data_IF_884060247999
#
_entry.id   IF_884060247999
#
_cell.length_a   1.000
_cell.length_b   1.000
_cell.length_c   1.000
_cell.angle_alpha   90.00
_cell.angle_beta   90.00
_cell.angle_gamma   90.00
#
_symmetry.space_group_name_H-M   'P 1'
#
loop_
_entity.id
_entity.type
_entity.pdbx_description
1 polymer ?
#
# COMPACT_ATOMS: atom_id res chain seq x y z
N UNK A 1 -18.41 8.67 18.46
CA UNK A 1 -18.90 7.25 18.41
C UNK A 1 -20.17 6.81 17.52
N UNK A 2 -21.00 6.87 17.70
CA UNK A 2 -22.10 6.53 17.02
C UNK A 2 -22.16 6.50 15.17
N UNK A 3 -21.50 7.81 15.10
CA UNK A 3 -21.01 7.67 13.51
C UNK A 3 -20.17 6.82 12.79
N UNK A 4 -19.08 6.35 14.08
CA UNK A 4 -17.83 5.51 13.47
C UNK A 4 -18.41 4.32 13.62
N UNK A 5 -19.65 3.77 14.86
CA UNK A 5 -19.89 2.46 14.63
C UNK A 5 -21.04 2.49 13.02
N UNK A 6 -21.80 3.46 12.67
CA UNK A 6 -22.73 3.18 11.56
C UNK A 6 -21.81 2.98 10.44
N UNK A 7 -20.47 3.80 10.55
CA UNK A 7 -20.00 3.92 9.14
C UNK A 7 -19.30 2.39 8.77
N UNK A 8 -18.61 1.70 10.29
CA UNK A 8 -18.25 0.52 10.29
C UNK A 8 -19.10 -0.53 10.00
N UNK A 9 -20.77 -0.80 10.22
CA UNK A 9 -21.70 -1.56 9.81
C UNK A 9 -21.45 -1.19 8.29
N UNK A 10 -21.72 0.15 7.48
CA UNK A 10 -22.07 -0.14 6.22
C UNK A 10 -20.62 -0.60 5.24
N UNK A 11 -19.32 -0.42 6.14
CA UNK A 11 -18.28 -0.54 5.60
C UNK A 11 -18.07 -2.00 5.41
N UNK A 12 -18.63 -2.56 6.46
CA UNK A 12 -18.32 -4.14 6.86
C UNK A 12 -19.38 -4.23 5.93
N UNK A 13 -20.46 -4.15 5.87
CA UNK A 13 -21.71 -4.87 4.90
C UNK A 13 -21.33 -4.69 3.61
N UNK A 14 -21.16 -3.24 3.22
CA UNK A 14 -20.21 -3.67 1.80
C UNK A 14 -18.90 -4.30 1.66
N UNK A 15 -18.33 -4.17 2.04
CA UNK A 15 -17.33 -5.32 1.67
C UNK A 15 -16.97 -7.04 1.75
N UNK A 16 -18.59 -7.65 2.37
CA UNK A 16 -19.04 -8.65 2.23
C UNK A 16 -19.33 -9.06 0.93
N UNK A 17 -19.49 -7.84 -0.36
CA UNK A 17 -20.58 -7.99 -1.23
C UNK A 17 -19.57 -8.83 -2.11
N UNK A 18 -19.86 -9.12 -3.15
CA UNK A 18 -19.20 -9.78 -4.21
C UNK A 18 -18.52 -8.21 -5.36
N UNK A 19 -17.09 -8.39 -6.04
CA UNK A 19 -16.81 -7.28 -6.85
C UNK A 19 -17.07 -7.90 -7.99
N UNK A 20 -17.04 -6.63 -8.90
CA UNK A 20 -17.10 -6.43 -10.41
C UNK A 20 -16.20 -5.75 -11.10
N UNK A 21 -15.12 -5.41 -10.25
CA UNK A 21 -13.93 -4.86 -10.93
C UNK A 21 -13.46 -5.49 -11.35
N UNK A 22 -12.63 -4.83 -13.20
CA UNK A 22 -12.56 -5.72 -13.95
C UNK A 22 -11.23 -6.41 -13.72
N UNK A 23 -10.06 -6.05 -13.25
CA UNK A 23 -8.55 -6.24 -12.95
C UNK A 23 -9.07 -7.00 -11.49
N UNK A 24 -10.40 -7.31 -10.82
CA UNK A 24 -10.08 -8.11 -9.83
C UNK A 24 -10.10 -9.55 -10.49
N UNK A 25 -11.58 -9.90 -11.10
CA UNK A 25 -11.66 -11.09 -12.11
C UNK A 25 -10.43 -11.43 -13.01
N UNK A 26 -9.71 -10.67 -13.03
CA UNK A 26 -8.62 -10.57 -14.35
C UNK A 26 -7.48 -11.32 -13.52
N UNK A 27 -6.89 -11.08 -12.04
CA UNK A 27 -5.79 -10.95 -11.63
C UNK A 27 -5.64 -11.09 -9.94
N UNK A 28 -6.30 -10.05 -9.21
CA UNK A 28 -6.02 -9.74 -8.08
C UNK A 28 -6.53 -10.65 -7.04
N UNK A 29 -8.53 -11.81 -7.84
CA UNK A 29 -8.44 -12.98 -6.29
C UNK A 29 -7.79 -13.48 -6.66
N UNK A 30 -7.10 -13.64 -7.98
CA UNK A 30 -5.93 -15.17 -8.50
C UNK A 30 -4.82 -14.99 -7.75
N UNK A 31 -4.30 -14.18 -8.35
CA UNK A 31 -2.94 -13.91 -6.99
C UNK A 31 -3.06 -13.87 -5.93
N UNK A 32 -4.46 -13.26 -4.93
CA UNK A 32 -4.70 -13.41 -3.39
C UNK A 32 -5.20 -15.08 -3.21
N UNK A 33 -5.44 -15.59 -3.72
CA UNK A 33 -6.37 -17.50 -3.63
C UNK A 33 -4.77 -18.47 -3.65
N UNK A 34 -3.69 -17.25 -4.91
CA UNK A 34 -2.26 -18.51 -4.90
C UNK A 34 -1.55 -18.53 -3.80
N UNK A 35 -1.33 -16.76 -2.92
CA UNK A 35 -1.04 -17.13 -1.71
C UNK A 35 -1.32 -17.84 -0.41
N UNK A 36 -2.95 -17.72 -0.79
CA UNK A 36 -3.38 -18.48 0.28
C UNK A 36 -3.35 -20.01 -0.10
N UNK A 37 -3.21 -20.49 -1.05
CA UNK A 37 -3.12 -22.12 -1.11
C UNK A 37 -1.79 -22.59 -1.29
N UNK A 38 -0.70 -22.14 -1.47
CA UNK A 38 0.47 -22.57 -2.14
C UNK A 38 1.63 -21.33 -1.41
N UNK A 39 2.92 -22.18 -1.39
CA UNK A 39 4.22 -21.17 -1.06
C UNK A 39 4.62 -20.61 -2.69
N UNK A 40 5.20 -19.93 -1.96
CA UNK A 40 5.55 -18.95 -3.47
C UNK A 40 6.42 -19.78 -4.38
N UNK A 41 5.65 -19.63 -5.54
CA UNK A 41 5.89 -20.55 -6.73
C UNK A 41 7.25 -19.69 -7.64
N UNK A 42 8.44 -20.35 -8.11
CA UNK A 42 9.46 -19.87 -8.66
C UNK A 42 8.78 -19.37 -10.27
N UNK A 43 9.16 -18.83 -10.54
CA UNK A 43 8.49 -18.66 -12.21
C UNK A 43 7.24 -18.35 -12.46
N UNK A 44 6.55 -18.43 -11.30
CA UNK A 44 4.71 -18.40 -11.74
C UNK A 44 4.40 -17.47 -12.68
N UNK A 45 4.88 -16.52 -12.93
CA UNK A 45 4.45 -16.04 -14.10
C UNK A 45 5.04 -16.44 -15.48
N UNK A 46 5.30 -17.61 -15.38
CA UNK A 46 5.13 -18.21 -17.05
C UNK A 46 4.06 -18.52 -17.23
N UNK A 47 3.52 -18.94 -15.97
CA UNK A 47 1.83 -19.24 -16.39
C UNK A 47 1.30 -18.30 -16.75
N UNK A 48 0.88 -17.46 -16.23
CA UNK A 48 0.28 -16.02 -16.58
C UNK A 48 0.87 -14.81 -16.20
N UNK A 49 1.35 -14.42 -16.66
CA UNK A 49 2.46 -12.74 -16.48
C UNK A 49 1.96 -11.90 -15.37
N UNK A 50 0.46 -11.90 -15.53
CA UNK A 50 0.03 -11.06 -14.06
C UNK A 50 -0.09 -11.71 -12.60
N UNK A 51 0.55 -13.13 -12.34
CA UNK A 51 0.75 -13.43 -11.33
C UNK A 51 2.01 -13.59 -10.72
N UNK A 52 2.85 -12.67 -11.95
CA UNK A 52 3.99 -11.89 -11.48
C UNK A 52 4.09 -10.29 -11.11
N UNK A 53 2.56 -9.71 -11.13
CA UNK A 53 2.52 -8.67 -10.29
C UNK A 53 2.75 -9.06 -8.90
N UNK A 54 3.51 -7.95 -8.29
CA UNK A 54 3.81 -8.34 -6.90
C UNK A 54 3.56 -7.04 -6.11
N UNK A 55 2.54 -6.83 -5.67
CA UNK A 55 1.80 -5.98 -4.70
C UNK A 55 1.56 -5.96 -3.50
N UNK A 56 2.67 -5.57 -2.60
CA UNK A 56 2.52 -6.16 -1.11
C UNK A 56 1.54 -6.03 -0.12
N UNK A 57 0.34 -5.49 -0.84
CA UNK A 57 -1.36 -5.83 -0.96
C UNK A 57 -1.65 -6.91 -0.63
N UNK A 58 -1.80 -7.88 -1.82
CA UNK A 58 -1.78 -8.91 -2.03
C UNK A 58 -1.91 -9.96 -0.52
N UNK A 59 -0.54 -9.58 -0.38
CA UNK A 59 -0.16 -10.38 1.27
C UNK A 59 -1.02 -10.79 2.64
N UNK A 60 -1.35 -9.19 2.86
CA UNK A 60 -2.09 -9.14 4.02
C UNK A 60 -3.74 -9.17 3.68
N UNK A 61 -3.87 -9.55 2.21
CA UNK A 61 -5.29 -9.30 2.02
C UNK A 61 -5.83 -11.37 1.97
N UNK A 62 -4.80 -11.80 1.58
CA UNK A 62 -4.37 -13.15 1.64
C UNK A 62 -4.60 -13.56 3.18
N UNK A 63 -3.64 -13.06 3.84
CA UNK A 63 -3.59 -12.93 5.84
C UNK A 63 -5.21 -13.11 6.28
N UNK A 64 -5.43 -11.94 6.03
CA UNK A 64 -7.28 -11.54 6.60
C UNK A 64 -8.10 -11.99 5.92
N UNK A 65 -7.98 -12.43 4.23
CA UNK A 65 -9.22 -13.46 4.10
C UNK A 65 -9.83 -14.79 4.29
N UNK A 66 -9.05 -15.05 5.69
CA UNK A 66 -9.33 -16.35 6.16
C UNK A 66 -10.18 -17.22 5.67
N UNK A 67 -9.30 -17.62 4.29
CA UNK A 67 -10.20 -18.62 3.01
C UNK A 67 -9.72 -20.35 4.45
N UNK A 68 -8.89 -20.70 4.96
CA UNK A 68 -8.97 -21.90 6.40
C UNK A 68 -10.83 -21.63 6.82
N UNK A 69 -10.97 -20.60 6.59
CA UNK A 69 -12.85 -20.82 7.59
C UNK A 69 -13.34 -21.36 6.39
N UNK A 70 -13.48 -21.56 5.33
CA UNK A 70 -13.93 -21.74 3.76
C UNK A 70 -15.49 -21.30 4.48
N UNK A 71 -15.47 -19.74 4.53
CA UNK A 71 -16.76 -19.20 4.00
C UNK A 71 -16.55 -18.11 3.32
N UNK A 72 -16.07 -18.09 2.45
CA UNK A 72 -15.77 -17.14 0.88
C UNK A 72 -14.89 -15.87 0.94
N UNK A 73 -14.24 -15.54 0.01
CA UNK A 73 -13.03 -14.58 -0.06
C UNK A 73 -13.34 -13.57 0.42
N UNK A 74 -13.06 -12.89 1.68
CA UNK A 74 -13.26 -11.33 2.53
C UNK A 74 -12.25 -10.37 2.11
N UNK A 75 -12.96 -9.73 1.14
CA UNK A 75 -11.69 -8.60 0.57
C UNK A 75 -12.12 -7.42 1.58
N UNK A 76 -11.85 -7.65 2.78
CA UNK A 76 -11.79 -6.61 4.03
C UNK A 76 -11.21 -5.58 4.45
N UNK A 77 -9.44 -5.38 3.55
CA UNK A 77 -8.59 -4.68 4.15
C UNK A 77 -9.07 -3.18 3.64
N UNK A 78 -9.34 -2.79 2.59
CA UNK A 78 -9.67 -1.75 1.54
C UNK A 78 -10.66 -0.84 2.58
N UNK A 79 -11.81 -1.90 3.17
CA UNK A 79 -12.81 -1.47 3.92
C UNK A 79 -12.12 -0.86 5.55
N UNK A 80 -11.30 -1.79 5.61
CA UNK A 80 -10.31 -1.85 7.26
C UNK A 80 -9.50 0.00 7.60
N UNK A 81 -8.74 -0.39 6.19
CA UNK A 81 -8.04 0.91 5.92
C UNK A 81 -8.96 2.34 5.61
N UNK A 82 -10.06 1.95 5.00
CA UNK A 82 -11.09 3.10 4.68
C UNK A 82 -11.59 3.87 6.54
N UNK A 83 -11.84 2.90 7.08
CA UNK A 83 -12.52 2.92 8.60
C UNK A 83 -11.32 3.84 9.13
N UNK A 84 -10.42 3.38 9.26
CA UNK A 84 -9.14 4.00 10.16
C UNK A 84 -9.26 5.53 9.43
N UNK A 85 -9.15 5.45 8.24
CA UNK A 85 -8.96 6.84 7.52
C UNK A 85 -9.98 7.75 8.09
N UNK A 86 -11.33 7.40 7.89
CA UNK A 86 -12.62 8.33 8.47
C UNK A 86 -12.21 8.24 10.41
N UNK A 87 -11.83 7.44 10.87
CA UNK A 87 -11.37 7.44 12.39
C UNK A 87 -10.75 8.96 12.68
N UNK A 88 -9.39 8.74 11.54
CA UNK A 88 -8.51 10.04 11.65
C UNK A 88 -9.02 11.56 10.50
N UNK A 89 -10.24 11.36 10.21
CA UNK A 89 -11.01 12.36 9.58
C UNK A 89 -12.31 13.03 10.62
N UNK A 90 -12.52 12.10 11.27
CA UNK A 90 -13.69 12.59 12.60
C UNK A 90 -12.46 12.91 13.43
N UNK A 91 -11.49 12.71 14.15
CA UNK A 91 -10.29 13.55 15.00
C UNK A 91 -9.96 14.53 14.76
N UNK A 92 -9.79 14.18 13.61
CA UNK A 92 -9.31 16.20 12.55
C UNK A 92 -10.40 17.11 12.88
N UNK A 93 -11.90 16.67 12.86
CA UNK A 93 -12.79 17.83 12.67
C UNK A 93 -13.45 18.07 14.51
N UNK A 94 -13.44 16.88 15.12
CA UNK A 94 -13.25 17.14 16.73
C UNK A 94 -12.28 18.48 17.40
N UNK A 95 -11.18 18.06 16.69
CA UNK A 95 -9.92 18.87 16.85
C UNK A 95 -9.88 20.43 16.54
N UNK A 96 -10.69 20.37 15.36
CA UNK A 96 -11.23 21.67 14.99
C UNK A 96 -12.07 22.63 15.51
N UNK A 97 -13.22 21.73 16.08
CA UNK A 97 -14.56 21.98 16.74
C UNK A 97 -13.75 22.74 18.24
N UNK A 98 -12.59 21.98 18.70
CA UNK A 98 -11.92 22.10 20.27
C UNK A 98 -11.26 23.31 19.77
N UNK A 99 -11.59 24.21 18.02
CA UNK A 99 -10.62 25.46 18.46
C UNK A 99 -8.98 25.16 18.10
N UNK A 100 -8.61 23.92 18.18
CA UNK A 100 -7.00 23.34 17.24
C UNK A 100 -6.84 23.61 16.07
N UNK A 101 -6.63 24.66 15.52
CA UNK A 101 -6.21 25.39 14.34
C UNK A 101 -5.27 24.83 13.54
N UNK A 102 -4.58 23.51 13.58
CA UNK A 102 -3.35 22.94 12.89
C UNK A 102 -3.95 22.58 11.44
N UNK A 103 -2.97 23.02 10.34
CA UNK A 103 -3.21 22.41 8.96
C UNK A 103 -3.57 20.88 9.09
N UNK A 104 -3.15 20.32 9.54
CA UNK A 104 -2.89 19.13 9.84
C UNK A 104 -3.77 18.84 10.71
N UNK A 105 -4.77 19.05 11.30
CA UNK A 105 -6.52 18.62 11.22
C UNK A 105 -7.70 19.03 10.74
N UNK A 106 -7.26 20.28 9.45
CA UNK A 106 -7.88 20.59 8.51
C UNK A 106 -7.64 19.76 7.22
N UNK A 107 -6.61 18.97 6.96
CA UNK A 107 -6.45 18.22 5.94
C UNK A 107 -6.86 17.04 6.84
N UNK A 108 -7.00 15.98 7.52
CA UNK A 108 -6.89 15.29 8.42
C UNK A 108 -8.96 15.23 8.26
N UNK A 109 -9.47 16.55 8.68
CA UNK A 109 -11.48 16.56 8.54
C UNK A 109 -11.20 16.82 7.02
N UNK A 110 -11.30 16.79 5.87
CA UNK A 110 -10.91 16.49 4.64
C UNK A 110 -10.72 15.02 4.26
N UNK A 111 -10.29 14.31 5.07
CA UNK A 111 -10.02 12.88 4.31
C UNK A 111 -11.67 11.90 3.99
N UNK A 112 -12.73 12.78 5.16
CA UNK A 112 -14.04 12.20 4.78
C UNK A 112 -14.17 11.89 3.29
N UNK A 113 -14.27 12.86 2.31
CA UNK A 113 -14.33 13.00 0.96
C UNK A 113 -13.75 11.89 0.27
N UNK A 114 -12.45 11.62 0.13
CA UNK A 114 -11.96 10.19 -0.46
C UNK A 114 -12.45 9.21 -0.01
N UNK A 115 -12.69 8.85 1.55
CA UNK A 115 -13.19 7.57 1.98
C UNK A 115 -15.04 7.49 0.75
N UNK A 116 -15.82 8.62 1.17
CA UNK A 116 -17.17 8.75 0.83
C UNK A 116 -16.97 8.51 -1.04
N UNK A 117 -15.91 8.89 -1.60
CA UNK A 117 -15.81 8.50 -3.20
C UNK A 117 -15.79 6.85 -3.79
N UNK A 118 -14.22 6.59 -2.73
CA UNK A 118 -13.83 4.96 -2.66
C UNK A 118 -14.98 4.20 -1.98
N UNK A 119 -16.00 4.39 -0.97
CA UNK A 119 -17.26 3.80 -0.69
C UNK A 119 -17.97 3.50 -2.16
N UNK A 120 -18.18 4.14 -2.53
CA UNK A 120 -19.54 4.06 -3.64
C UNK A 120 -18.69 2.70 -4.40
N UNK A 121 -17.60 2.86 -5.18
CA UNK A 121 -17.45 1.34 -6.55
C UNK A 121 -16.12 0.79 -5.91
N UNK A 122 -15.22 1.03 -5.23
CA UNK A 122 -13.56 0.79 -5.26
C UNK A 122 -13.87 -0.41 -4.13
N UNK A 123 -14.42 -0.04 -3.07
CA UNK A 123 -14.36 -0.72 -1.53
C UNK A 123 -13.63 -2.32 -2.09
N UNK A 124 -14.91 -2.65 -2.64
CA UNK A 124 -15.13 -4.67 -3.06
C UNK A 124 -14.01 -4.95 -3.62
N UNK A 125 -13.12 -4.38 -4.44
CA UNK A 125 -11.95 -4.76 -5.14
C UNK A 125 -10.96 -4.73 -3.96
N UNK A 126 -10.04 -5.76 -4.39
CA UNK A 126 -8.40 -5.70 -3.42
C UNK A 126 -7.44 -5.06 -4.28
N UNK A 127 -7.86 -3.88 -5.01
CA UNK A 127 -7.25 -3.15 -5.81
C UNK A 127 -6.34 -2.48 -4.68
N UNK A 128 -5.03 -2.40 -5.50
CA UNK A 128 -3.83 -1.87 -4.60
C UNK A 128 -3.68 -0.22 -4.96
N UNK A 129 -4.72 0.28 -5.97
CA UNK A 129 -4.67 1.72 -6.00
C UNK A 129 -5.27 2.88 -4.51
N UNK A 130 -6.39 2.13 -4.18
CA UNK A 130 -6.95 2.60 -2.92
C UNK A 130 -5.68 2.55 -1.85
N UNK A 131 -5.54 2.05 -1.46
CA UNK A 131 -4.26 2.10 -0.33
C UNK A 131 -3.63 2.91 -0.21
N UNK A 132 -2.59 3.03 -1.82
CA UNK A 132 -1.78 3.59 -2.34
C UNK A 132 -2.36 4.98 -2.18
N UNK A 133 -3.32 5.17 -3.08
CA UNK A 133 -3.88 6.81 -2.44
C UNK A 133 -3.99 7.76 -1.12
N UNK A 134 -4.71 6.59 -0.41
CA UNK A 134 -4.97 7.07 1.18
C UNK A 134 -3.52 6.76 1.90
N UNK A 135 -2.66 6.01 1.57
CA UNK A 135 -1.21 6.06 2.36
C UNK A 135 -0.63 7.51 1.93
N UNK A 136 -0.65 7.54 0.39
CA UNK A 136 0.02 8.78 -0.05
C UNK A 136 -0.80 10.05 0.86
N UNK A 137 -1.70 10.24 0.86
CA UNK A 137 -2.53 11.48 1.50
C UNK A 137 -1.99 11.13 3.10
N UNK A 138 -2.42 10.27 3.57
CA UNK A 138 -1.98 10.28 5.30
C UNK A 138 -0.60 10.38 5.70
N UNK A 139 0.49 9.90 4.79
CA UNK A 139 1.90 10.49 4.70
C UNK A 139 2.02 11.85 4.99
N UNK A 140 1.81 12.68 3.77
CA UNK A 140 1.32 13.41 3.59
C UNK A 140 1.21 14.74 5.07
N UNK A 141 -0.30 14.19 5.49
CA UNK A 141 -1.15 14.41 6.41
C UNK A 141 -0.08 14.65 8.13
N UNK A 142 0.66 13.41 8.31
CA UNK A 142 1.49 13.10 9.27
C UNK A 142 2.97 14.08 8.84
N UNK A 143 3.37 14.16 7.34
CA UNK A 143 4.60 14.84 7.99
C UNK A 143 4.21 16.80 8.22
N UNK A 144 3.15 17.07 7.41
CA UNK A 144 2.42 18.59 8.11
C UNK A 144 2.46 18.65 9.81
N UNK A 145 1.99 17.73 10.22
CA UNK A 145 2.01 17.63 11.56
C UNK A 145 2.81 17.53 11.91
N UNK A 146 4.18 16.50 11.55
CA UNK A 146 5.24 16.39 12.43
C UNK A 146 6.17 17.97 12.19
N UNK A 147 5.85 18.91 10.64
CA UNK A 147 6.50 20.12 11.03
C UNK A 147 5.63 21.05 12.11
N UNK A 148 4.50 20.76 12.41
CA UNK A 148 3.53 21.72 13.40
C UNK A 148 4.11 21.49 14.93
N UNK A 149 4.74 19.99 15.25
CA UNK A 149 5.23 19.42 16.92
C UNK A 149 6.50 19.46 16.75
N UNK A 150 7.69 20.63 15.85
CA UNK A 150 8.48 20.13 16.20
C UNK A 150 9.41 18.44 16.47
N UNK A 151 10.67 18.53 16.91
CA UNK A 151 11.61 17.43 17.57
C UNK A 151 11.66 16.75 18.79
N UNK A 152 10.09 16.32 19.35
CA UNK A 152 9.60 15.99 20.20
C UNK A 152 10.01 14.67 19.85
N UNK A 153 9.89 13.62 21.55
CA UNK A 153 9.94 12.22 21.30
C UNK A 153 8.86 11.74 20.59
N UNK A 154 7.35 12.38 20.94
CA UNK A 154 6.13 11.56 19.67
C UNK A 154 6.30 11.89 18.16
N UNK A 155 7.24 13.81 17.85
CA UNK A 155 7.91 13.47 16.75
C UNK A 155 8.48 12.27 15.98
N UNK A 156 9.44 11.90 16.48
CA UNK A 156 10.04 10.89 16.13
C UNK A 156 9.93 9.63 15.54
N UNK A 157 8.73 9.09 16.57
CA UNK A 157 7.90 8.24 16.17
C UNK A 157 6.81 8.54 15.09
N UNK A 158 6.80 9.17 14.96
CA UNK A 158 5.87 10.07 13.63
C UNK A 158 6.73 10.34 12.51
N UNK A 159 7.86 10.35 12.70
CA UNK A 159 8.88 10.80 11.22
C UNK A 159 9.38 9.22 11.22
N UNK A 160 9.48 8.08 11.91
CA UNK A 160 9.60 6.55 11.56
C UNK A 160 8.52 6.19 11.19
N UNK A 161 7.16 6.59 11.21
CA UNK A 161 5.59 6.19 10.91
C UNK A 161 5.66 6.61 9.30
N UNK A 162 6.25 7.95 9.20
CA UNK A 162 5.88 8.12 8.34
C UNK A 162 7.05 7.66 6.77
N UNK A 163 8.43 7.40 7.41
CA UNK A 163 9.06 6.29 6.54
C UNK A 163 8.56 5.14 6.45
N UNK A 164 8.42 4.20 7.25
CA UNK A 164 7.57 2.78 7.03
C UNK A 164 6.44 3.28 5.89
N UNK A 165 5.47 3.98 6.50
CA UNK A 165 4.75 4.15 5.40
C UNK A 165 4.62 4.28 4.02
N UNK A 166 5.41 5.02 3.84
CA UNK A 166 5.96 5.45 2.47
C UNK A 166 6.58 4.44 1.83
N UNK A 167 7.28 3.73 2.77
CA UNK A 167 8.20 2.42 2.16
C UNK A 167 7.08 1.58 1.72
N UNK A 168 6.29 1.38 2.55
CA UNK A 168 5.16 0.43 2.02
C UNK A 168 4.07 0.82 1.50
N UNK A 169 3.52 2.10 1.12
CA UNK A 169 3.22 1.91 -0.04
C UNK A 169 3.62 2.25 -1.44
N UNK A 170 4.85 2.05 -1.86
CA UNK A 170 5.82 1.70 -2.55
C UNK A 170 5.95 0.88 -3.02
N UNK A 171 6.21 -0.45 -2.38
CA UNK A 171 5.76 -1.80 -2.20
C UNK A 171 4.49 -2.52 -2.54
N UNK A 172 3.47 -1.25 -2.48
CA UNK A 172 2.07 -1.77 -3.08
C UNK A 172 2.39 -1.50 -4.10
N UNK A 173 2.85 -0.18 -4.87
CA UNK A 173 2.83 0.17 -5.91
C UNK A 173 3.69 1.42 -6.89
N UNK A 174 4.31 1.04 -7.58
CA UNK A 174 5.79 2.14 -7.56
C UNK A 174 4.98 3.64 -8.18
N UNK A 175 3.58 3.31 -8.53
CA UNK A 175 3.53 5.11 -8.46
C UNK A 175 3.29 5.67 -7.35
N UNK A 176 3.54 5.10 -6.32
CA UNK A 176 4.18 5.87 -4.67
C UNK A 176 5.53 6.23 -4.71
N UNK A 177 6.39 5.99 -5.71
CA UNK A 177 7.79 6.68 -5.48
C UNK A 177 8.21 7.84 -5.35
N UNK A 178 7.27 9.16 -5.65
CA UNK A 178 7.42 10.21 -5.46
C UNK A 178 7.59 10.25 -3.76
N UNK A 179 6.99 9.41 -2.82
CA UNK A 179 7.24 9.45 -1.46
C UNK A 179 8.11 8.96 -1.02
N UNK A 180 9.38 8.88 -1.93
CA UNK A 180 10.83 8.71 -1.39
C UNK A 180 11.29 9.89 -0.99
N UNK A 181 10.61 11.06 -0.93
CA UNK A 181 11.13 12.14 -0.82
C UNK A 181 11.08 12.62 0.69
N UNK A 182 9.93 12.45 1.12
CA UNK A 182 9.66 12.14 2.56
C UNK A 182 10.49 11.25 3.50
N UNK A 183 10.86 10.17 2.90
CA UNK A 183 12.35 9.31 3.05
C UNK A 183 13.61 9.66 3.35
N UNK A 184 13.70 10.83 2.25
CA UNK A 184 15.63 11.37 2.06
C UNK A 184 15.31 12.58 3.33
N UNK A 185 14.17 13.38 2.96
CA UNK A 185 14.03 14.59 4.18
C UNK A 185 14.31 14.02 5.27
N UNK A 186 13.69 13.30 5.90
CA UNK A 186 13.93 12.60 6.88
C UNK A 186 14.75 12.04 7.78
N UNK A 187 15.48 10.98 6.43
CA UNK A 187 16.60 10.60 6.77
C UNK A 187 17.83 11.96 6.60
N UNK A 188 17.99 12.61 6.06
CA UNK A 188 19.17 13.84 5.89
C UNK A 188 18.83 14.40 7.47
N UNK A 189 17.57 14.74 7.93
CA UNK A 189 17.51 15.37 9.52
C UNK A 189 17.88 14.58 10.19
N UNK A 190 17.72 13.28 10.22
CA UNK A 190 18.62 12.12 11.25
C UNK A 190 20.18 12.48 11.16
N UNK A 191 20.10 12.41 9.80
CA UNK A 191 22.14 12.43 9.73
C UNK A 191 22.55 13.98 10.34
N UNK A 192 22.07 15.09 9.57
CA UNK A 192 22.55 16.34 9.92
C UNK A 192 22.43 16.46 11.82
N UNK A 193 21.34 15.69 12.31
CA UNK A 193 20.88 15.77 13.81
C UNK A 193 22.30 15.12 14.46
N UNK A 194 23.05 14.02 13.90
CA UNK A 194 23.70 13.14 14.10
C UNK A 194 23.63 12.31 15.32
N UNK A 195 22.96 11.48 14.62
CA UNK A 195 21.66 10.05 15.37
C UNK A 195 21.60 8.79 14.71
N UNK A 196 23.05 8.81 15.25
CA UNK A 196 22.99 7.12 13.92
C UNK A 196 22.27 5.74 14.62
N UNK A 197 21.45 5.83 15.84
CA UNK A 197 20.86 4.80 16.40
C UNK A 197 19.34 4.97 15.62
N UNK A 198 18.93 5.97 15.48
CA UNK A 198 17.65 6.52 14.65
C UNK A 198 18.03 5.28 13.35
N UNK A 199 19.19 5.78 12.76
CA UNK A 199 19.63 5.91 11.33
C UNK A 199 19.45 4.25 11.04
N UNK A 200 20.20 3.59 11.88
CA UNK A 200 20.09 1.38 12.02
C UNK A 200 18.86 1.16 12.03
N UNK A 201 18.08 1.84 13.01
CA UNK A 201 16.98 0.80 13.75
C UNK A 201 15.90 1.97 11.59
N UNK A 202 16.02 2.44 11.99
CA UNK A 202 15.38 2.85 10.54
C UNK A 202 15.51 2.07 9.34
N UNK A 203 16.53 2.46 9.08
CA UNK A 203 17.23 1.64 7.88
C UNK A 203 16.89 -0.15 8.08
N UNK A 204 16.98 -0.73 9.45
CA UNK A 204 16.48 -2.26 9.75
C UNK A 204 14.80 -2.57 9.69
N UNK A 205 14.35 -1.58 9.42
CA UNK A 205 12.99 -1.65 9.46
C UNK A 205 12.36 -1.37 8.03
N UNK A 206 12.81 -0.51 7.52
CA UNK A 206 12.61 -0.48 5.57
C UNK A 206 13.45 -1.76 5.10
N UNK A 207 14.39 -2.47 5.73
CA UNK A 207 15.21 -3.34 5.14
C UNK A 207 13.97 -5.06 5.27
N UNK A 208 13.44 -4.80 6.39
CA UNK A 208 12.75 -6.23 6.48
C UNK A 208 11.10 -5.65 6.12
N UNK A 209 10.80 -4.53 5.94
CA UNK A 209 9.53 -4.36 4.60
C UNK A 209 9.87 -4.73 3.05
N UNK A 210 11.34 -4.31 2.82
CA UNK A 210 11.67 -4.13 0.86
C UNK A 210 12.12 -5.58 0.92
N UNK A 211 12.98 -6.11 1.91
CA UNK A 211 13.88 -7.48 1.24
C UNK A 211 12.71 -8.68 0.88
N UNK A 212 11.59 -9.24 1.95
CA UNK A 212 10.51 -9.87 0.77
C UNK A 212 9.95 -9.58 -0.19
N UNK A 213 9.79 -8.09 -0.09
CA UNK A 213 9.00 -7.89 -1.55
C UNK A 213 10.01 -7.78 -2.81
N UNK A 214 10.99 -7.81 -2.99
CA UNK A 214 12.08 -7.89 -3.69
C UNK A 214 12.56 -9.42 -4.15
N UNK A 215 12.62 -10.23 -2.78
CA UNK A 215 12.51 -11.74 -2.54
C UNK A 215 11.17 -11.95 -3.51
N UNK A 216 10.18 -12.17 -3.60
CA UNK A 216 9.06 -12.57 -4.16
C UNK A 216 8.83 -12.18 -5.48
N UNK A 217 9.46 -10.91 -5.49
CA UNK A 217 9.48 -10.30 -7.16
C UNK A 217 10.55 -11.32 -8.15
N UNK A 218 11.59 -11.69 -7.15
CA UNK A 218 12.70 -12.78 -7.83
C UNK A 218 12.27 -13.90 -8.46
N UNK A 219 11.34 -14.51 -7.41
CA UNK A 219 10.65 -15.59 -7.10
C UNK A 219 9.65 -15.96 -8.27
N UNK A 220 9.25 -15.07 -8.38
CA UNK A 220 7.89 -15.13 -9.03
C UNK A 220 7.95 -14.98 -10.47
N UNK A 221 9.06 -14.29 -10.91
CA UNK A 221 9.50 -13.52 -12.00
C UNK A 221 10.70 -13.61 -12.78
N UNK A 222 11.83 -13.71 -11.98
CA UNK A 222 13.61 -14.01 -12.30
C UNK A 222 14.12 -12.69 -12.19
N UNK A 223 13.15 -11.67 -11.85
CA UNK A 223 13.32 -9.92 -11.94
C UNK A 223 13.24 -9.37 -10.80
N UNK A 224 13.78 -8.58 -9.79
CA UNK A 224 13.59 -7.84 -8.55
C UNK A 224 12.59 -6.97 -8.96
N UNK A 225 12.19 -6.58 -9.98
CA UNK A 225 11.20 -5.67 -10.14
C UNK A 225 10.74 -5.87 -11.77
N UNK A 226 9.39 -6.83 -11.79
CA UNK A 226 8.30 -7.18 -12.40
C UNK A 226 7.44 -6.25 -12.91
N UNK A 227 7.15 -5.78 -14.41
CA UNK A 227 7.59 -5.80 -15.71
C UNK A 227 9.04 -5.08 -16.47
N UNK A 228 10.16 -4.78 -15.44
CA UNK A 228 10.54 -3.77 -15.63
C UNK A 228 12.04 -4.66 -15.70
N UNK A 229 12.41 -4.58 -17.35
CA UNK A 229 13.36 -5.96 -17.78
C UNK A 229 15.00 -4.97 -17.94
N UNK A 230 15.09 -3.28 -17.62
CA UNK A 230 16.44 -3.09 -17.02
C UNK A 230 16.64 -3.59 -15.67
N UNK A 231 16.67 -4.04 -14.95
CA UNK A 231 16.40 -4.56 -13.56
C UNK A 231 16.89 -6.06 -13.88
N UNK A 232 17.94 -6.57 -14.73
CA UNK A 232 18.07 -7.63 -14.84
C UNK A 232 19.57 -8.36 -14.34
N UNK A 233 19.60 -9.17 -12.74
CA UNK A 233 20.33 -8.75 -12.15
C UNK A 233 20.86 -10.54 -11.94
N UNK A 234 20.18 -11.64 -12.67
CA UNK A 234 20.09 -12.98 -12.15
C UNK A 234 19.56 -13.62 -13.56
N UNK A 235 20.33 -15.03 -13.68
CA UNK A 235 20.20 -16.21 -15.02
C UNK A 235 19.71 -16.96 -14.29
N UNK A 236 18.48 -17.20 -13.90
CA UNK A 236 17.27 -17.83 -13.09
C UNK A 236 17.22 -19.03 -14.13
N UNK A 237 16.93 -20.37 -13.94
CA UNK A 237 15.60 -21.61 -14.77
C UNK A 237 14.46 -21.18 -15.42
N UNK A 238 13.84 -20.72 -13.99
CA UNK A 238 12.51 -20.25 -14.12
C UNK A 238 11.88 -18.93 -14.61
N UNK A 239 12.88 -17.77 -14.91
CA UNK A 239 12.80 -16.47 -15.23
C UNK A 239 11.98 -16.07 -15.97
N UNK A 240 11.10 -15.46 -16.39
CA UNK A 240 10.48 -14.78 -17.44
C UNK A 240 10.97 -14.33 -18.48
N UNK A 241 11.30 -15.18 -19.54
CA UNK A 241 11.86 -14.71 -21.01
C UNK A 241 12.03 -12.82 -20.83
N UNK A 242 13.14 -11.98 -21.27
CA UNK A 242 12.90 -10.36 -21.36
C UNK A 242 12.44 -10.41 -22.75
N UNK A 243 12.02 -10.82 -23.69
CA UNK A 243 10.94 -10.64 -24.83
C UNK A 243 9.38 -10.70 -24.33
N UNK A 244 9.06 -11.65 -23.59
CA UNK A 244 7.60 -11.61 -22.96
C UNK A 244 7.90 -10.28 -21.82
N UNK A 245 8.64 -10.65 -21.27
CA UNK A 245 8.72 -8.66 -19.94
C UNK A 245 8.53 -7.69 -20.84
N UNK A 246 9.48 -7.70 -22.12
CA UNK A 246 9.30 -5.97 -23.11
C UNK A 246 7.68 -6.09 -23.37
N UNK A 247 6.91 -6.80 -23.70
CA UNK A 247 5.58 -7.15 -24.35
C UNK A 247 4.84 -6.34 -22.98
N UNK A 248 5.18 -7.21 -21.85
CA UNK A 248 4.17 -6.88 -20.84
C UNK A 248 4.28 -5.50 -20.23
N UNK A 249 5.52 -4.68 -20.26
CA UNK A 249 5.83 -3.55 -20.27
C UNK A 249 5.50 -2.39 -20.75
N UNK A 250 5.40 -2.82 -22.47
CA UNK A 250 4.61 -2.22 -23.26
C UNK A 250 3.06 -1.71 -23.33
N UNK A 251 2.25 -3.40 -22.70
CA UNK A 251 1.24 -3.37 -22.88
C UNK A 251 0.43 -2.16 -21.84
N UNK A 252 1.17 -2.43 -20.58
CA UNK A 252 1.11 -1.34 -19.73
C UNK A 252 1.21 0.14 -19.95
N UNK A 253 1.90 0.27 -20.61
CA UNK A 253 2.61 1.90 -21.05
C UNK A 253 1.61 2.55 -21.95
N UNK A 254 1.44 1.46 -22.79
CA UNK A 254 0.24 1.87 -23.85
C UNK A 254 -1.28 1.92 -23.09
N UNK A 255 -1.43 1.15 -22.13
CA UNK A 255 -2.79 1.21 -21.47
C UNK A 255 -3.04 2.46 -20.78
N UNK A 256 -1.66 2.82 -20.02
CA UNK A 256 -1.83 4.09 -19.46
C UNK A 256 -1.66 5.68 -20.24
N UNK A 257 -1.60 5.15 -21.36
CA UNK A 257 -1.42 6.43 -22.46
C UNK A 257 -3.00 6.37 -23.37
N UNK A 258 -4.07 5.49 -23.11
CA UNK A 258 -4.80 5.52 -24.06
C UNK A 258 -6.27 5.64 -23.10
N UNK A 259 -6.84 7.28 -23.20
CA UNK A 259 -7.00 7.72 -22.50
C UNK A 259 -9.10 7.44 -22.38
#
# INVERSE_FOLDING_TARGET
MALLLISSYFILAKSAAPTWTYDTGLYHAQAIRWIEEYPVIPGLGNLHSRLAFNSAWFLPNALFGFSFLKLGPFHVLNGFLSLIILATSLNGLSNLIKRKYYFSNILRAGMALPVIFIFKDQLLSPTPDIPVALLTCAVFIYYVQLQEQGDEAPSRLLALGIVLLSTFAITIKLSALPLTLFIVVLTGREIAQGRPVNLFLTSGAVLLLVLPFFLRNIWLSGYPLYPFPGLDLFSLDWKIPTSATLVEKRAIVEFARDP
#
